data_IF_806349738379
#
_entry.id   IF_806349738379
#
_cell.length_a   1.000
_cell.length_b   1.000
_cell.length_c   1.000
_cell.angle_alpha   90.00
_cell.angle_beta   90.00
_cell.angle_gamma   90.00
#
_symmetry.space_group_name_H-M   'P 1'
#
loop_
_entity.id
_entity.type
_entity.pdbx_description
1 polymer ?
#
# COMPACT_ATOMS: atom_id res chain seq x y z
N UNK A 1 17.77 10.54 -7.31
CA UNK A 1 16.72 10.04 -6.74
C UNK A 1 16.84 10.13 -5.30
N UNK A 2 16.55 10.62 -4.18
CA UNK A 2 16.86 11.24 -3.31
C UNK A 2 15.41 10.13 -2.29
N UNK A 3 14.40 10.70 -2.99
CA UNK A 3 13.28 9.85 -2.45
C UNK A 3 12.89 8.04 -2.47
N UNK A 4 13.90 7.72 -3.40
CA UNK A 4 13.32 6.17 -3.34
C UNK A 4 13.14 5.58 -2.34
N UNK A 5 13.58 5.45 -0.86
CA UNK A 5 13.11 4.81 -0.09
C UNK A 5 11.57 5.09 0.31
N UNK A 6 11.26 6.01 0.59
CA UNK A 6 9.56 6.76 0.96
C UNK A 6 8.57 6.20 -0.23
N UNK A 7 9.03 5.93 -1.96
CA UNK A 7 8.22 5.20 -2.66
C UNK A 7 8.25 3.39 -2.35
N UNK A 8 9.17 2.88 -1.63
CA UNK A 8 8.94 1.60 -1.12
C UNK A 8 8.38 1.36 0.23
N UNK A 9 9.03 2.40 1.45
CA UNK A 9 7.93 2.74 2.26
C UNK A 9 6.42 2.94 1.91
N UNK A 10 6.02 3.62 1.46
CA UNK A 10 4.42 3.64 0.90
C UNK A 10 3.78 2.42 0.72
N UNK A 11 4.34 2.16 -0.68
CA UNK A 11 4.01 1.17 -1.61
C UNK A 11 3.88 -0.28 -0.81
N UNK A 12 4.79 -0.91 0.14
CA UNK A 12 4.57 -1.59 0.80
C UNK A 12 4.06 -1.98 1.99
N UNK A 13 3.88 -0.70 2.71
CA UNK A 13 3.29 -0.03 3.82
C UNK A 13 1.51 -0.45 3.32
N UNK A 14 1.47 0.28 2.62
CA UNK A 14 -0.03 0.52 2.20
C UNK A 14 -0.75 -0.82 1.39
N UNK A 15 0.20 -1.96 0.76
CA UNK A 15 0.04 -3.08 0.37
C UNK A 15 -0.04 -4.10 1.97
N UNK A 16 0.70 -4.03 2.69
CA UNK A 16 0.57 -4.29 3.87
C UNK A 16 -0.83 -4.83 4.79
N UNK A 17 -1.08 -3.01 4.54
CA UNK A 17 -2.33 -2.82 5.52
C UNK A 17 -3.52 -3.59 4.73
N UNK A 18 -3.73 -3.20 3.33
CA UNK A 18 -4.41 -4.00 2.73
C UNK A 18 -4.52 -5.61 2.69
N UNK A 19 -3.42 -6.22 2.91
CA UNK A 19 -3.26 -7.57 3.13
C UNK A 19 -4.48 -7.97 4.73
N UNK A 20 -3.93 -7.25 5.83
CA UNK A 20 -4.33 -7.43 6.94
C UNK A 20 -6.09 -7.00 6.76
N UNK A 21 -6.54 -6.09 6.26
CA UNK A 21 -7.73 -5.59 6.27
C UNK A 21 -8.33 -7.11 5.12
N UNK A 22 -8.02 -7.28 4.14
CA UNK A 22 -8.94 -8.33 3.94
C UNK A 22 -8.67 -9.88 4.02
N UNK A 23 -7.27 -10.07 4.30
CA UNK A 23 -7.54 -11.64 4.62
C UNK A 23 -7.88 -11.76 6.24
N UNK A 24 -8.37 -10.11 7.04
CA UNK A 24 -9.09 -10.45 8.24
C UNK A 24 -10.70 -10.63 7.73
N UNK A 25 -11.25 -9.78 6.99
CA UNK A 25 -12.38 -9.69 6.88
C UNK A 25 -13.07 -10.73 5.67
N UNK A 26 -11.94 -11.64 4.86
CA UNK A 26 -11.80 -13.05 4.61
C UNK A 26 -12.29 -13.84 5.34
N UNK A 27 -11.83 -14.15 6.60
CA UNK A 27 -11.84 -14.72 7.60
C UNK A 27 -13.15 -14.96 8.61
N UNK A 28 -13.85 -13.40 8.82
CA UNK A 28 -14.54 -13.14 9.16
C UNK A 28 -15.83 -13.64 8.12
N UNK A 29 -15.80 -13.73 6.90
CA UNK A 29 -16.64 -13.96 5.88
C UNK A 29 -16.92 -15.65 5.72
N UNK A 30 -15.81 -15.93 6.47
CA UNK A 30 -15.44 -17.94 6.41
C UNK A 30 -15.03 -18.34 4.58
N UNK A 31 -14.04 -17.30 3.94
CA UNK A 31 -13.70 -17.46 2.88
C UNK A 31 -12.63 -18.20 2.88
N UNK A 32 -11.44 -18.01 4.01
CA UNK A 32 -11.05 -18.56 4.39
C UNK A 32 -10.21 -18.84 5.50
N UNK A 33 -8.98 -20.05 6.29
CA UNK A 33 -9.09 -20.65 7.22
C UNK A 33 -7.88 -20.27 8.13
N UNK A 34 -7.69 -20.59 8.97
CA UNK A 34 -7.09 -20.05 10.17
C UNK A 34 -5.33 -20.05 9.63
N UNK A 35 -4.85 -21.03 8.91
CA UNK A 35 -3.71 -21.25 8.06
C UNK A 35 -3.30 -19.57 7.52
N UNK A 36 -4.63 -19.91 6.10
CA UNK A 36 -4.41 -18.36 5.16
C UNK A 36 -4.16 -17.44 5.99
N UNK A 37 -5.25 -16.95 7.03
CA UNK A 37 -4.58 -15.83 7.71
C UNK A 37 -3.85 -15.65 8.44
N UNK A 38 -3.29 -16.49 9.19
CA UNK A 38 -2.09 -16.70 9.52
C UNK A 38 -0.53 -16.32 8.89
N UNK A 39 -0.84 -16.97 7.19
CA UNK A 39 -0.11 -16.69 6.46
C UNK A 39 -0.15 -15.41 5.94
N UNK A 40 -1.12 -15.05 5.85
CA UNK A 40 -1.57 -13.48 5.16
C UNK A 40 -0.72 -12.25 6.46
N UNK A 41 -0.97 -12.53 7.19
CA UNK A 41 -0.78 -11.73 8.73
C UNK A 41 0.90 -11.86 8.58
N UNK A 42 1.53 -12.95 8.52
CA UNK A 42 2.70 -12.90 8.56
C UNK A 42 3.42 -12.34 7.24
N UNK A 43 2.96 -12.39 6.20
CA UNK A 43 3.32 -11.70 4.76
C UNK A 43 3.40 -10.64 4.85
N UNK A 44 2.18 -9.92 5.29
CA UNK A 44 2.43 -8.50 5.46
C UNK A 44 2.95 -7.66 6.19
N UNK A 45 3.22 -8.51 7.75
CA UNK A 45 4.49 -8.18 8.66
C UNK A 45 5.74 -8.18 7.85
N UNK A 46 5.85 -8.98 7.05
CA UNK A 46 7.21 -9.17 6.52
C UNK A 46 7.37 -7.98 5.35
N UNK A 47 6.67 -7.87 4.36
CA UNK A 47 6.52 -6.43 3.11
C UNK A 47 6.26 -5.57 4.23
N UNK A 48 5.91 -5.15 5.48
CA UNK A 48 5.89 -3.86 5.82
C UNK A 48 7.18 -3.42 7.04
N UNK A 49 7.70 -4.68 7.36
CA UNK A 49 9.32 -4.43 7.95
C UNK A 49 10.30 -3.88 6.55
N UNK A 50 9.72 -4.69 5.26
CA UNK A 50 11.08 -4.29 4.62
C UNK A 50 10.55 -3.42 4.23
N UNK A 51 9.41 -2.79 4.08
CA UNK A 51 9.42 -1.21 3.64
C UNK A 51 9.62 -0.29 4.32
N UNK A 52 9.92 -0.53 6.04
CA UNK A 52 9.97 0.44 6.69
C UNK A 52 11.50 0.28 6.77
N UNK A 53 12.35 -0.97 6.80
CA UNK A 53 13.50 -1.37 6.62
C UNK A 53 14.76 0.15 5.26
N UNK A 54 13.71 -0.21 4.33
CA UNK A 54 13.94 0.73 3.34
C UNK A 54 13.67 2.08 3.31
N UNK A 55 12.87 2.66 4.01
CA UNK A 55 12.31 3.87 4.08
C UNK A 55 13.27 4.27 5.24
N UNK A 56 13.72 3.97 6.29
CA UNK A 56 14.63 3.75 7.21
C UNK A 56 15.97 4.88 6.63
N UNK A 57 16.02 4.33 5.45
CA UNK A 57 17.81 4.54 4.93
C UNK A 57 17.58 5.87 4.40
N UNK A 58 16.46 6.72 3.90
CA UNK A 58 16.86 7.84 4.08
C UNK A 58 17.09 8.87 5.41
N UNK A 59 16.99 8.28 6.81
CA UNK A 59 16.82 8.43 7.30
C UNK A 59 18.23 9.01 8.41
N UNK A 60 18.93 9.86 7.51
CA UNK A 60 20.18 10.36 8.12
C UNK A 60 21.03 10.48 9.10
N UNK A 61 20.13 10.58 10.40
CA UNK A 61 20.24 10.49 11.83
C UNK A 61 19.06 9.61 12.84
N UNK A 62 19.43 8.25 12.90
CA UNK A 62 18.17 7.75 13.45
C UNK A 62 17.67 8.08 14.59
N UNK A 63 18.68 8.67 15.32
CA UNK A 63 18.07 8.72 16.92
C UNK A 63 17.50 10.27 17.02
N UNK A 64 17.32 11.25 16.04
CA UNK A 64 16.19 11.91 15.92
C UNK A 64 15.09 11.82 15.07
N UNK A 65 14.81 10.26 15.28
CA UNK A 65 13.52 9.69 14.65
C UNK A 65 12.57 9.93 16.43
N UNK A 66 13.19 9.80 17.60
CA UNK A 66 12.68 10.16 18.78
C UNK A 66 12.09 11.89 18.97
N UNK A 67 12.91 12.54 18.30
CA UNK A 67 12.35 13.58 18.15
C UNK A 67 11.10 14.10 17.72
N UNK A 68 10.60 13.20 16.43
CA UNK A 68 10.45 13.28 15.75
C UNK A 68 8.69 13.00 15.84
N UNK A 69 8.91 11.90 16.94
CA UNK A 69 7.42 11.69 17.97
C UNK A 69 6.89 12.94 18.89
N UNK A 70 7.86 14.02 19.25
CA UNK A 70 7.49 14.94 19.77
C UNK A 70 6.48 16.27 18.80
N UNK A 71 6.87 15.55 17.60
CA UNK A 71 5.92 16.33 16.20
C UNK A 71 4.34 16.08 16.38
N UNK A 72 4.04 14.40 16.79
CA UNK A 72 3.13 14.53 16.56
C UNK A 72 1.34 14.55 17.10
N UNK A 73 0.56 15.10 16.22
CA UNK A 73 -0.71 15.82 15.87
C UNK A 73 0.00 17.23 15.54
N UNK A 74 1.02 17.78 15.21
CA UNK A 74 1.49 18.81 14.73
C UNK A 74 2.17 18.62 13.38
N UNK A 75 2.80 17.89 12.93
CA UNK A 75 3.35 17.45 11.36
C UNK A 75 2.86 16.10 10.87
N UNK A 76 2.24 16.23 9.58
CA UNK A 76 1.97 14.98 9.00
C UNK A 76 2.98 14.08 8.89
N UNK A 77 4.11 14.28 8.68
CA UNK A 77 5.24 13.22 8.41
C UNK A 77 5.45 12.55 9.55
N UNK A 78 5.28 13.77 10.85
CA UNK A 78 5.70 13.16 12.32
C UNK A 78 4.38 11.68 12.46
N UNK A 79 2.86 12.19 12.05
CA UNK A 79 2.33 11.36 12.21
C UNK A 79 1.68 10.37 12.01
N UNK A 80 2.65 10.36 10.09
CA UNK A 80 2.59 9.48 9.40
C UNK A 80 3.82 8.22 10.26
N UNK A 81 4.55 8.42 10.21
CA UNK A 81 5.83 7.60 11.12
C UNK A 81 5.41 7.02 12.03
N UNK A 82 4.86 7.49 13.36
CA UNK A 82 4.09 7.32 14.70
C UNK A 82 2.95 6.00 14.18
N UNK A 83 1.64 6.52 13.08
CA UNK A 83 1.04 5.67 13.03
C UNK A 83 1.74 4.57 12.18
N UNK A 84 2.42 4.84 11.24
CA UNK A 84 3.13 3.26 11.15
C UNK A 84 4.23 2.42 11.97
N UNK A 85 4.58 3.01 12.90
CA UNK A 85 4.93 2.25 14.40
C UNK A 85 3.73 1.47 15.01
N UNK A 86 2.65 2.25 15.30
CA UNK A 86 1.76 1.79 16.12
C UNK A 86 0.50 0.22 15.12
N UNK A 87 0.96 0.49 13.86
CA UNK A 87 0.45 -0.87 12.87
C UNK A 87 1.27 -1.71 13.07
N UNK A 88 2.67 -1.70 12.97
CA UNK A 88 3.76 -2.44 13.22
C UNK A 88 3.53 -3.36 14.29
N UNK A 89 3.53 -2.57 15.64
CA UNK A 89 3.33 -2.87 16.90
C UNK A 89 2.25 -4.00 17.02
N UNK A 90 0.80 -3.64 16.63
CA UNK A 90 -0.04 -4.39 16.78
C UNK A 90 -0.25 -5.58 15.22
N UNK A 91 0.38 -5.59 14.42
CA UNK A 91 0.63 -6.64 13.22
C UNK A 91 1.57 -7.93 14.17
N UNK A 92 2.56 -7.18 14.64
CA UNK A 92 3.78 -7.85 15.40
C UNK A 92 3.05 -8.70 16.74
N UNK A 93 1.74 -8.02 17.08
CA UNK A 93 1.09 -8.14 18.36
C UNK A 93 -0.08 -9.91 18.39
N UNK A 94 -0.23 -9.40 16.92
CA UNK A 94 -1.21 -10.43 16.04
C UNK A 94 -0.40 -11.26 15.94
N UNK A 95 0.96 -11.10 15.16
CA UNK A 95 1.85 -12.94 15.01
C UNK A 95 2.27 -13.09 16.84
N UNK A 96 2.71 -12.67 17.33
CA UNK A 96 3.31 -12.66 18.45
C UNK A 96 2.04 -13.81 19.57
N UNK A 97 0.46 -13.49 19.44
CA UNK A 97 -0.56 -14.02 20.03
C UNK A 97 -0.71 -15.51 19.20
N UNK A 98 -0.12 -15.12 18.07
CA UNK A 98 -0.51 -16.31 16.89
C UNK A 98 0.41 -17.25 16.52
N UNK A 99 1.86 -17.35 17.26
CA UNK A 99 2.64 -18.15 16.74
C UNK A 99 3.45 -18.56 18.49
N UNK A 100 3.15 -18.07 19.50
CA UNK A 100 4.16 -18.55 21.05
C UNK A 100 3.25 -18.48 21.77
N UNK A 101 2.32 -17.76 22.03
CA UNK A 101 1.58 -17.63 23.02
C UNK A 101 0.11 -18.13 22.95
N UNK A 102 -0.70 -17.94 21.82
CA UNK A 102 -1.88 -18.56 21.20
C UNK A 102 -2.49 -18.53 22.05
N UNK A 103 -2.81 -16.80 22.26
CA UNK A 103 -4.23 -16.87 23.14
C UNK A 103 -4.97 -16.36 22.05
N UNK A 104 -6.22 -17.15 21.88
CA UNK A 104 -7.70 -16.58 20.71
C UNK A 104 -7.75 -15.18 21.08
N UNK A 105 -8.61 -14.52 22.08
CA UNK A 105 -8.60 -13.59 22.34
C UNK A 105 -7.85 -12.09 22.19
N UNK A 106 -7.14 -12.05 22.76
CA UNK A 106 -5.56 -11.13 22.24
C UNK A 106 -5.24 -11.59 20.82
N UNK A 107 -5.26 -12.52 20.41
CA UNK A 107 -4.81 -12.15 18.99
C UNK A 107 -5.98 -11.52 17.95
N UNK A 108 -7.29 -11.88 18.22
CA UNK A 108 -8.67 -11.40 17.87
C UNK A 108 -8.08 -9.83 17.84
N UNK A 109 -7.89 -9.06 19.38
CA UNK A 109 -7.94 -8.01 19.48
C UNK A 109 -6.68 -6.69 18.69
N UNK A 110 -5.45 -8.13 18.86
CA UNK A 110 -4.27 -7.34 18.06
C UNK A 110 -4.13 -7.36 16.31
N UNK A 111 -5.27 -8.14 15.88
CA UNK A 111 -5.80 -7.93 14.64
C UNK A 111 -6.81 -7.37 13.81
N UNK A 112 -7.55 -6.91 15.07
CA UNK A 112 -8.74 -5.45 14.41
C UNK A 112 -7.40 -3.91 14.84
N UNK A 113 -6.99 -4.14 16.25
CA UNK A 113 -6.19 -2.96 16.39
C UNK A 113 -5.11 -2.72 15.10
N UNK A 114 -4.97 -4.10 14.81
CA UNK A 114 -3.85 -3.62 13.46
C UNK A 114 -4.46 -3.34 12.10
N UNK A 115 -5.41 -3.94 11.81
CA UNK A 115 -6.25 -3.05 10.69
C UNK A 115 -6.62 -1.86 10.74
N UNK A 116 -7.13 -1.76 12.22
CA UNK A 116 -7.80 -0.08 12.65
C UNK A 116 -6.27 0.87 11.89
N UNK A 117 -5.27 0.49 12.40
CA UNK A 117 -4.15 1.28 12.79
C UNK A 117 -3.41 1.45 11.24
N UNK A 118 -3.57 -0.04 10.46
CA UNK A 118 -3.26 0.22 8.91
C UNK A 118 -3.85 1.29 8.33
N UNK A 119 -5.01 1.12 8.35
CA UNK A 119 -6.11 2.03 8.02
C UNK A 119 -5.79 3.46 7.95
N UNK A 120 -5.74 3.81 9.93
CA UNK A 120 -5.37 5.18 10.21
C UNK A 120 -3.54 5.68 9.26
N UNK A 121 -2.65 4.80 9.45
CA UNK A 121 -1.84 4.61 8.72
C UNK A 121 -1.33 5.31 7.09
N UNK A 122 -2.52 4.39 6.40
CA UNK A 122 -3.11 4.81 4.77
C UNK A 122 -3.30 5.92 4.71
N UNK A 123 -4.33 6.38 5.81
CA UNK A 123 -5.16 8.03 5.63
C UNK A 123 -3.95 8.83 6.21
N UNK A 124 -2.83 8.66 6.81
CA UNK A 124 -1.69 9.61 7.12
C UNK A 124 -1.12 10.05 5.90
N UNK A 125 -0.73 9.13 5.12
CA UNK A 125 0.56 9.47 3.93
C UNK A 125 -0.23 10.87 2.96
N UNK A 126 -1.08 10.81 2.12
CA UNK A 126 -1.43 11.41 1.89
C UNK A 126 -1.41 13.01 2.30
N UNK A 127 -1.45 13.01 3.36
CA UNK A 127 -1.58 14.09 4.33
C UNK A 127 0.09 14.98 4.39
N UNK A 128 0.84 14.05 4.05
CA UNK A 128 2.35 14.14 4.02
C UNK A 128 2.47 15.30 2.86
N UNK A 129 1.52 15.22 1.40
CA UNK A 129 1.97 15.54 0.55
C UNK A 129 1.18 16.51 -0.43
N UNK A 130 -0.28 16.69 0.43
CA UNK A 130 -1.69 17.92 0.54
C UNK A 130 -0.72 19.02 0.85
N UNK A 131 0.41 18.89 0.85
CA UNK A 131 0.94 20.61 0.64
C UNK A 131 0.93 21.79 -0.35
N UNK A 132 0.84 22.73 0.26
CA UNK A 132 0.37 24.60 -0.40
C UNK A 132 1.63 24.65 -1.58
N UNK A 133 2.32 24.38 -1.03
CA UNK A 133 3.81 24.56 -2.04
C UNK A 133 4.40 23.85 -2.83
N UNK A 134 3.48 22.95 -3.35
CA UNK A 134 3.82 21.74 -4.34
C UNK A 134 2.53 21.52 -5.27
N UNK A 135 2.35 22.31 -6.05
CA UNK A 135 1.07 22.29 -6.77
C UNK A 135 0.50 20.82 -7.38
N UNK A 136 1.96 20.24 -7.46
CA UNK A 136 1.59 18.78 -8.35
C UNK A 136 1.08 17.37 -6.96
N UNK A 137 1.78 17.62 -6.15
CA UNK A 137 0.84 17.41 -5.33
C UNK A 137 -0.22 17.28 -4.34
N UNK A 138 -0.33 18.85 -4.01
CA UNK A 138 -1.32 19.33 -3.35
C UNK A 138 -2.86 19.11 -4.49
N UNK A 139 -3.46 17.74 -4.27
CA UNK A 139 -4.12 17.56 -5.14
C UNK A 139 -5.50 15.97 -4.63
N UNK A 140 -6.24 16.29 -4.96
CA UNK A 140 -7.39 14.69 -4.76
C UNK A 140 -7.22 13.46 -4.81
N UNK A 141 -5.65 13.70 -6.48
CA UNK A 141 -5.79 12.45 -6.97
C UNK A 141 -4.73 11.85 -6.41
N UNK A 142 -4.25 12.89 -5.37
CA UNK A 142 -2.63 12.14 -4.34
C UNK A 142 -3.65 11.34 -3.54
N UNK A 143 -4.41 12.07 -3.08
CA UNK A 143 -4.97 10.89 -1.87
C UNK A 143 -5.66 9.51 -2.29
N UNK A 144 -6.38 10.00 -4.16
CA UNK A 144 -7.17 8.61 -4.41
C UNK A 144 -5.95 7.73 -4.71
N UNK A 145 -4.64 8.27 -5.39
CA UNK A 145 -3.71 7.39 -5.87
C UNK A 145 -3.42 6.15 -4.38
N UNK A 146 -2.95 7.14 -2.89
CA UNK A 146 -2.60 6.97 -2.50
C UNK A 146 -3.29 5.63 -1.65
N UNK A 147 -4.53 5.51 -1.58
CA UNK A 147 -5.54 4.58 -1.44
C UNK A 147 -5.85 3.46 -2.01
N UNK A 148 -6.04 3.93 -3.40
CA UNK A 148 -5.77 3.09 -4.78
C UNK A 148 -5.07 1.78 -4.66
N UNK A 149 -3.74 2.19 -3.51
CA UNK A 149 -2.20 1.59 -3.71
C UNK A 149 -2.85 0.34 -2.73
N UNK A 150 -3.26 0.43 -1.52
CA UNK A 150 -3.97 -0.46 -0.60
C UNK A 150 -4.97 -1.25 -1.26
N UNK A 151 -5.82 -0.72 -2.23
CA UNK A 151 -6.88 -1.60 -2.69
C UNK A 151 -5.91 -2.64 -3.32
N UNK A 152 -4.84 -2.26 -4.66
CA UNK A 152 -4.83 -2.95 -5.75
C UNK A 152 -3.18 -3.55 -5.19
N UNK A 153 -2.54 -3.65 -3.95
CA UNK A 153 -1.46 -4.36 -3.91
C UNK A 153 -2.07 -5.36 -2.43
N UNK A 154 -2.74 -4.49 -1.94
CA UNK A 154 -3.59 -5.28 -0.73
C UNK A 154 -4.30 -6.53 -1.43
N UNK A 155 -5.61 -6.32 -2.63
CA UNK A 155 -6.18 -7.21 -3.10
C UNK A 155 -5.27 -8.27 -3.99
N UNK A 156 -3.92 -8.15 -4.25
CA UNK A 156 -3.04 -8.76 -5.28
C UNK A 156 -2.49 -9.49 -4.36
N UNK A 157 -2.16 -9.43 -2.97
CA UNK A 157 -1.56 -10.23 -1.94
C UNK A 157 -2.86 -10.94 -1.55
N UNK A 158 -3.73 -10.47 -1.35
CA UNK A 158 -4.85 -11.48 -0.78
C UNK A 158 -5.30 -12.37 -1.96
N UNK A 159 -4.87 -12.27 -2.66
CA UNK A 159 -5.43 -13.13 -3.87
C UNK A 159 -4.64 -14.68 -3.83
N UNK A 160 -3.36 -13.98 -3.55
CA UNK A 160 -1.75 -14.99 -3.81
C UNK A 160 -1.76 -15.92 -2.32
N UNK A 161 -2.72 -15.48 -1.25
CA UNK A 161 -2.66 -16.44 -0.08
C UNK A 161 -3.95 -16.99 0.12
N UNK A 162 -4.96 -16.71 -0.90
CA UNK A 162 -6.02 -17.77 -1.13
C UNK A 162 -7.41 -16.97 -0.96
N UNK A 163 -7.23 -16.04 -0.31
CA UNK A 163 -8.36 -14.89 0.15
C UNK A 163 -9.07 -14.10 -1.07
N UNK A 164 -9.17 -14.95 -2.05
CA UNK A 164 -9.65 -14.83 -3.66
C UNK A 164 -10.86 -13.90 -3.90
N UNK A 165 -11.86 -14.13 -2.92
CA UNK A 165 -13.23 -13.02 -3.68
C UNK A 165 -13.08 -12.20 -2.68
N UNK A 166 -12.92 -11.64 -1.68
CA UNK A 166 -12.37 -9.67 -1.02
C UNK A 166 -10.93 -9.39 -1.95
N UNK A 167 -10.17 -10.08 -2.45
CA UNK A 167 -8.83 -9.31 -2.97
C UNK A 167 -9.18 -9.29 -4.42
N UNK A 168 -10.11 -10.11 -5.34
CA UNK A 168 -10.33 -9.79 -6.27
C UNK A 168 -11.36 -8.83 -6.69
N UNK A 169 -12.17 -8.34 -5.66
CA UNK A 169 -13.12 -7.17 -5.38
C UNK A 169 -12.52 -5.98 -5.01
N UNK A 170 -11.59 -6.12 -4.30
CA UNK A 170 -10.72 -5.45 -3.54
C UNK A 170 -9.81 -4.67 -4.96
N UNK A 171 -9.15 -5.91 -5.77
CA UNK A 171 -8.43 -5.30 -7.29
C UNK A 171 -9.20 -4.70 -8.37
N UNK A 172 -9.89 -5.04 -8.22
CA UNK A 172 -11.05 -4.59 -9.61
C UNK A 172 -11.37 -3.15 -9.38
N UNK A 173 -11.99 -2.63 -8.07
CA UNK A 173 -12.07 -1.28 -7.73
C UNK A 173 -11.01 -0.69 -7.57
N UNK A 174 -9.94 -0.96 -7.47
CA UNK A 174 -8.54 -0.36 -7.54
C UNK A 174 -8.23 0.51 -8.66
N UNK A 175 -8.38 -0.83 -9.74
CA UNK A 175 -7.81 -0.66 -10.67
C UNK A 175 -8.57 0.24 -11.61
N UNK A 176 -9.88 -0.01 -11.34
CA UNK A 176 -11.21 0.69 -12.10
C UNK A 176 -11.01 2.36 -11.49
N UNK A 177 -10.84 2.06 -10.45
CA UNK A 177 -10.78 3.99 -9.90
C UNK A 177 -9.53 4.57 -10.70
N UNK A 178 -8.09 3.78 -10.61
CA UNK A 178 -6.90 4.00 -11.05
C UNK A 178 -6.92 4.42 -12.71
N UNK A 179 -7.88 3.34 -13.48
CA UNK A 179 -8.41 3.84 -14.83
C UNK A 179 -8.90 4.87 -15.18
N UNK A 180 -9.98 4.68 -14.51
CA UNK A 180 -11.37 6.11 -14.78
C UNK A 180 -10.38 7.62 -14.25
N UNK A 181 -9.73 7.89 -13.01
CA UNK A 181 -9.18 9.13 -12.83
C UNK A 181 -7.54 9.45 -13.38
N UNK A 182 -7.36 8.79 -14.55
CA UNK A 182 -6.35 8.36 -15.23
C UNK A 182 -6.09 9.86 -15.99
N UNK A 183 -6.98 9.50 -17.05
CA UNK A 183 -7.11 11.06 -17.56
C UNK A 183 -6.94 12.52 -17.02
N UNK A 184 -8.15 12.56 -15.95
CA UNK A 184 -8.03 13.83 -15.33
C UNK A 184 -7.35 13.79 -14.80
N UNK A 185 -5.88 13.25 -13.87
CA UNK A 185 -4.88 13.30 -12.99
C UNK A 185 -3.86 14.03 -14.44
N UNK A 186 -3.54 13.15 -15.45
CA UNK A 186 -2.74 13.29 -16.90
C UNK A 186 -2.96 14.77 -16.70
N UNK A 187 -4.25 15.38 -17.25
CA UNK A 187 -4.43 16.53 -17.65
C UNK A 187 -3.97 17.81 -16.94
N UNK A 188 -4.57 17.45 -15.76
CA UNK A 188 -4.17 18.29 -14.19
C UNK A 188 -2.74 18.32 -14.06
N UNK A 189 -1.83 17.20 -14.59
CA UNK A 189 -0.58 17.36 -14.20
C UNK A 189 0.28 18.43 -15.81
N UNK A 190 -0.44 17.98 -17.09
CA UNK A 190 -0.14 18.85 -18.01
C UNK A 190 -0.24 20.37 -18.10
N UNK A 191 -1.16 20.82 -17.10
CA UNK A 191 -1.19 22.01 -17.08
C UNK A 191 -0.36 22.44 -15.78
N UNK A 192 -0.23 22.29 -15.15
CA UNK A 192 0.41 22.40 -13.84
C UNK A 192 2.17 22.13 -13.88
N UNK A 193 2.65 21.27 -14.25
CA UNK A 193 3.98 20.63 -14.44
C UNK A 193 4.58 20.18 -15.46
N UNK A 194 4.27 20.61 -17.22
CA UNK A 194 4.01 19.73 -18.28
C UNK A 194 5.28 19.02 -18.65
N UNK A 195 6.34 19.80 -18.56
CA UNK A 195 8.00 18.62 -18.72
C UNK A 195 7.62 17.44 -17.25
N UNK A 196 7.48 18.12 -16.18
CA UNK A 196 8.25 16.66 -15.31
C UNK A 196 6.90 15.64 -15.55
N UNK A 197 5.51 16.39 -16.04
CA UNK A 197 4.17 15.14 -16.58
C UNK A 197 5.01 14.83 -17.79
N UNK A 198 5.22 14.42 -18.61
CA UNK A 198 5.82 14.43 -20.20
C UNK A 198 7.20 12.95 -19.53
N UNK A 199 7.70 13.12 -18.81
CA UNK A 199 8.95 12.59 -18.28
C UNK A 199 8.55 11.31 -17.84
N UNK A 200 7.56 11.71 -17.10
CA UNK A 200 6.45 10.24 -16.15
C UNK A 200 6.05 9.34 -16.84
N UNK A 201 5.49 9.83 -18.45
CA UNK A 201 4.75 9.13 -18.82
C UNK A 201 5.12 6.96 -19.25
N UNK A 202 6.21 7.14 -19.22
CA UNK A 202 6.83 5.79 -19.44
C UNK A 202 6.50 5.07 -17.81
N UNK A 203 6.55 5.33 -16.92
CA UNK A 203 6.38 5.08 -15.41
C UNK A 203 5.02 4.39 -15.25
N UNK A 204 3.85 5.94 -16.04
CA UNK A 204 2.73 5.57 -15.36
C UNK A 204 2.21 4.42 -16.63
N UNK A 205 2.71 4.53 -18.05
CA UNK A 205 2.16 3.53 -19.37
C UNK A 205 2.91 2.23 -18.71
N UNK A 206 3.71 1.86 -17.52
CA UNK A 206 4.11 0.69 -17.71
C UNK A 206 3.09 -0.01 -16.34
N UNK A 207 2.85 0.77 -15.17
CA UNK A 207 1.41 0.67 -14.25
C UNK A 207 0.56 0.33 -14.76
N UNK A 208 0.09 0.91 -16.25
CA UNK A 208 -1.58 0.80 -16.36
C UNK A 208 -1.53 -0.52 -17.19
N UNK A 209 -0.54 -0.74 -18.08
CA UNK A 209 0.13 -1.93 -18.72
C UNK A 209 -0.16 -3.12 -18.16
N UNK A 210 0.76 -3.10 -16.91
CA UNK A 210 0.97 -4.25 -15.89
C UNK A 210 -0.40 -4.54 -15.28
N UNK A 211 -1.28 -3.77 -14.90
CA UNK A 211 -2.48 -3.56 -14.37
C UNK A 211 -3.53 -4.50 -15.40
N UNK A 212 -3.58 -4.00 -16.24
CA UNK A 212 -4.51 -4.21 -17.67
C UNK A 212 -4.34 -5.95 -17.52
N UNK A 213 -2.75 -6.29 -17.21
CA UNK A 213 -2.64 -7.71 -17.48
C UNK A 213 -2.74 -8.22 -16.40
N UNK A 214 -2.55 -7.89 -15.23
CA UNK A 214 -3.27 -8.96 -13.94
C UNK A 214 -4.62 -8.82 -13.68
N UNK A 215 -5.42 -7.47 -14.38
CA UNK A 215 -6.55 -7.55 -14.25
C UNK A 215 -7.35 -8.84 -14.70
N UNK A 216 -6.78 -9.08 -16.02
CA UNK A 216 -6.96 -9.94 -16.69
C UNK A 216 -6.29 -11.40 -16.69
N UNK A 217 -5.21 -11.77 -15.98
CA UNK A 217 -4.81 -12.95 -15.39
C UNK A 217 -5.71 -13.59 -14.26
N UNK A 218 -6.39 -12.47 -13.09
CA UNK A 218 -7.00 -13.10 -12.28
C UNK A 218 -8.35 -13.00 -12.63
N UNK A 219 -9.16 -12.33 -13.20
CA UNK A 219 -10.02 -12.63 -13.86
C UNK A 219 -10.35 -13.75 -14.32
N UNK A 220 -9.14 -14.32 -15.53
CA UNK A 220 -9.18 -15.59 -15.89
C UNK A 220 -9.01 -16.36 -15.18
N UNK A 221 -7.63 -16.12 -14.36
CA UNK A 221 -7.70 -17.36 -12.98
C UNK A 221 -8.91 -17.80 -12.25
N UNK A 222 -9.42 -16.40 -12.01
CA UNK A 222 -11.28 -16.94 -10.89
C UNK A 222 -11.89 -17.36 -11.37
N UNK A 223 -12.42 -17.30 -13.02
CA UNK A 223 -13.18 -18.55 -14.11
C UNK A 223 -12.74 -19.79 -13.54
N UNK A 224 -11.01 -20.08 -14.43
CA UNK A 224 -10.56 -21.24 -14.32
C UNK A 224 -10.57 -22.22 -13.01
N UNK A 225 -10.93 -21.93 -11.56
CA UNK A 225 -11.20 -22.91 -10.43
C UNK A 225 -9.53 -23.02 -9.46
N UNK A 226 -8.58 -23.36 -11.01
CA UNK A 226 -6.90 -23.55 -10.35
C UNK A 226 -6.09 -23.05 -11.17
N UNK A 227 -5.85 -22.11 -10.34
CA UNK A 227 -4.54 -21.26 -10.57
C UNK A 227 -3.23 -21.63 -9.55
N UNK A 228 -2.13 -21.85 -10.13
CA UNK A 228 -0.92 -22.21 -9.49
C UNK A 228 -0.74 -21.59 -8.80
N UNK A 229 -0.57 -21.53 -7.73
CA UNK A 229 0.44 -20.58 -6.23
C UNK A 229 0.88 -19.84 -6.73
N UNK A 230 2.44 -20.19 -7.81
CA UNK A 230 3.62 -19.76 -7.83
C UNK A 230 3.18 -18.67 -9.15
N UNK A 231 2.24 -18.81 -9.97
CA UNK A 231 1.99 -17.97 -11.14
C UNK A 231 0.66 -16.53 -9.93
N UNK A 232 -0.04 -16.89 -9.35
CA UNK A 232 -0.70 -15.57 -8.67
C UNK A 232 0.21 -15.08 -7.45
N UNK A 233 1.83 -15.73 -7.36
CA UNK A 233 2.40 -14.84 -6.38
C UNK A 233 3.48 -13.77 -7.46
N UNK A 234 3.55 -14.73 -8.71
CA UNK A 234 4.22 -13.32 -9.91
C UNK A 234 3.34 -12.79 -10.24
N UNK A 235 1.71 -12.52 -10.29
CA UNK A 235 1.00 -11.84 -10.39
C UNK A 235 0.94 -10.32 -9.26
N UNK A 236 0.86 -11.04 -8.60
CA UNK A 236 0.74 -10.29 -6.91
C UNK A 236 2.48 -9.05 -7.01
N UNK A 237 3.68 -10.22 -7.57
CA UNK A 237 4.71 -9.24 -7.21
C UNK A 237 4.87 -8.09 -8.72
N UNK A 238 3.97 -8.58 -10.04
CA UNK A 238 4.25 -7.53 -10.44
C UNK A 238 3.65 -6.69 -10.48
N UNK A 239 2.01 -6.67 -9.77
CA UNK A 239 1.32 -5.67 -9.09
C UNK A 239 1.82 -4.57 -8.25
N UNK A 240 2.85 -5.21 -7.67
CA UNK A 240 4.00 -4.73 -6.45
C UNK A 240 4.81 -3.29 -6.97
N UNK A 241 5.38 -4.16 -8.38
CA UNK A 241 6.31 -3.22 -9.49
C UNK A 241 5.17 -2.27 -10.07
N UNK A 242 4.38 -2.30 -10.62
CA UNK A 242 3.40 -1.50 -10.83
C UNK A 242 3.37 -0.37 -10.38
N UNK A 243 2.60 -0.72 -8.80
CA UNK A 243 2.61 0.25 -8.07
C UNK A 243 4.14 1.05 -7.50
N UNK A 244 4.94 0.50 -7.92
CA UNK A 244 6.05 1.29 -7.18
C UNK A 244 6.95 2.11 -8.28
N UNK A 245 6.28 2.00 -9.72
CA UNK A 245 6.80 2.82 -10.97
C UNK A 245 6.05 4.15 -10.74
N UNK A 246 4.41 3.56 -10.67
CA UNK A 246 3.47 4.77 -10.32
C UNK A 246 3.79 5.74 -9.26
N UNK A 247 4.36 5.01 -7.95
CA UNK A 247 4.99 5.87 -7.13
C UNK A 247 6.16 6.46 -7.35
N UNK A 248 6.96 6.17 -8.34
CA UNK A 248 8.27 6.48 -8.25
C UNK A 248 7.76 8.03 -9.16
N UNK A 249 7.09 8.01 -10.29
CA UNK A 249 6.56 8.73 -11.08
C UNK A 249 6.08 9.75 -10.30
N UNK A 250 5.33 9.78 -9.42
CA UNK A 250 4.45 10.58 -8.12
C UNK A 250 5.80 11.15 -7.24
N UNK A 251 6.43 10.87 -7.20
CA UNK A 251 7.82 11.60 -5.98
C UNK A 251 8.46 12.23 -7.20
N UNK A 252 8.76 12.25 -8.52
CA UNK A 252 9.23 12.64 -9.68
C UNK A 252 8.82 14.07 -9.98
N UNK A 253 7.23 14.00 -9.44
CA UNK A 253 6.36 15.90 -9.43
C UNK A 253 6.46 16.61 -8.30
N UNK A 254 8.08 16.29 -7.82
CA UNK A 254 8.40 17.13 -7.02
C UNK A 254 8.72 18.91 -7.59
N UNK A 255 8.17 19.71 -7.61
CA UNK A 255 8.73 21.22 -7.69
C UNK A 255 7.98 21.77 -6.69
N UNK A 256 9.19 23.21 -6.54
CA UNK A 256 8.42 24.12 -5.93
C UNK A 256 7.95 25.02 -6.85
N UNK A 257 6.20 25.53 -6.48
CA UNK A 257 5.63 26.33 -7.23
C UNK A 257 6.61 28.25 -6.93
N UNK A 258 6.95 28.66 -7.74
CA UNK A 258 7.89 29.87 -7.68
C UNK A 258 6.35 30.86 -7.82
#
# INVERSE_FOLDING_TARGET
>A
MHELPLVFFTVLGQSAAGLFLFAYLSKKMGSIDEKQLKNANILAFVVMIIGLAIGGLHVGQPLRFFNMLLGVGRSPMSNEAFLSGVFVTFAAATLFFTLFYKKPLLRELANIAAVISGLAFVWSIPQVYNIASIANWNTSYTTLQMWMTMLVGGGALAIAIGARGLGIAAFLVGAVVIFASRAGYQAFLSETGPALSAEQTGFWGFQVVVLVIALAGFVGMALKQRAPKATLATCAGAVLLAELAGRIAFYNLWQITM
#
